data_IF_960736581316
#
_entry.id   IF_960736581316
#
_cell.length_a   1.000
_cell.length_b   1.000
_cell.length_c   1.000
_cell.angle_alpha   90.00
_cell.angle_beta   90.00
_cell.angle_gamma   90.00
#
_symmetry.space_group_name_H-M   'P 1'
#
loop_
_entity.id
_entity.type
_entity.pdbx_description
1 polymer ?
#
# COMPACT_ATOMS: atom_id res chain seq x y z
N UNK A 1 21.55 -2.25 -8.24
CA UNK A 1 21.43 -3.49 -8.42
C UNK A 1 19.97 -3.39 -9.54
N UNK A 2 19.99 -4.06 -10.47
CA UNK A 2 19.53 -4.14 -11.59
C UNK A 2 17.80 -5.48 -11.10
N UNK A 3 16.75 -5.22 -10.87
CA UNK A 3 16.11 -5.61 -10.60
C UNK A 3 15.48 -6.64 -11.70
N UNK A 4 15.16 -7.88 -11.85
CA UNK A 4 14.84 -8.64 -13.31
C UNK A 4 13.92 -8.41 -13.46
N UNK A 5 13.81 -7.62 -15.17
CA UNK A 5 12.20 -7.78 -15.58
C UNK A 5 11.96 -9.26 -16.37
N UNK A 6 10.28 -9.65 -15.62
CA UNK A 6 10.15 -11.09 -15.69
C UNK A 6 9.52 -10.60 -16.94
N UNK A 7 9.50 -11.31 -18.04
CA UNK A 7 8.81 -11.26 -19.27
C UNK A 7 6.90 -10.65 -19.37
N UNK A 8 6.62 -10.74 -18.05
CA UNK A 8 4.99 -11.02 -18.11
C UNK A 8 4.51 -9.41 -18.07
N UNK A 9 4.47 -8.64 -18.97
CA UNK A 9 4.29 -7.68 -18.66
C UNK A 9 2.68 -7.25 -18.09
N UNK A 10 1.89 -7.97 -17.27
CA UNK A 10 0.17 -7.89 -16.68
C UNK A 10 0.66 -7.20 -15.41
N UNK A 11 0.45 -6.19 -15.55
CA UNK A 11 0.71 -5.44 -14.29
C UNK A 11 -0.74 -5.17 -14.17
N UNK A 12 -1.51 -5.81 -13.24
CA UNK A 12 -2.49 -5.71 -12.90
C UNK A 12 -3.07 -4.50 -11.18
N UNK A 13 -4.23 -3.79 -11.89
CA UNK A 13 -4.41 -3.03 -9.92
C UNK A 13 -5.32 -4.03 -9.92
N UNK A 14 -5.71 -4.62 -8.02
CA UNK A 14 -6.29 -5.26 -7.77
C UNK A 14 -6.42 -4.15 -6.18
N UNK A 15 -7.65 -3.78 -6.01
CA UNK A 15 -7.84 -2.68 -4.63
C UNK A 15 -8.81 -2.22 -4.75
N UNK A 16 -9.31 -1.44 -3.43
CA UNK A 16 -10.78 -0.79 -2.94
C UNK A 16 -10.16 0.32 -2.70
N UNK A 17 -10.84 1.24 -2.84
CA UNK A 17 -11.26 2.85 -1.88
C UNK A 17 -11.77 2.76 -0.51
N UNK A 18 -11.05 3.68 0.11
CA UNK A 18 -11.39 4.05 1.62
C UNK A 18 -12.15 5.47 1.88
N UNK A 19 -12.81 5.74 1.97
CA UNK A 19 -13.51 6.94 2.59
C UNK A 19 -13.60 7.47 4.17
N UNK A 20 -12.66 8.52 5.09
CA UNK A 20 -13.06 8.38 6.09
C UNK A 20 -14.52 8.57 6.57
N UNK A 21 -15.02 8.66 7.34
CA UNK A 21 -16.55 8.22 8.13
C UNK A 21 -16.42 9.96 8.28
N UNK A 22 -15.61 11.17 8.78
CA UNK A 22 -15.77 12.19 8.90
C UNK A 22 -14.28 12.97 8.31
N UNK A 23 -14.00 14.28 8.19
CA UNK A 23 -12.87 14.59 7.99
C UNK A 23 -12.23 14.40 6.75
N UNK A 24 -10.50 14.83 6.81
CA UNK A 24 -9.53 14.53 5.66
C UNK A 24 -8.68 13.81 6.33
N UNK A 25 -7.88 13.09 6.00
CA UNK A 25 -7.00 12.66 5.74
C UNK A 25 -5.78 13.35 6.25
N UNK A 26 -5.48 14.89 5.56
CA UNK A 26 -4.15 15.63 6.01
C UNK A 26 -4.97 16.43 7.47
N UNK A 27 -6.03 16.07 8.39
CA UNK A 27 -6.24 16.94 9.41
C UNK A 27 -5.66 16.14 10.54
N UNK A 28 -5.34 15.37 10.75
CA UNK A 28 -5.13 14.53 11.95
C UNK A 28 -4.02 13.30 11.33
N UNK A 29 -3.92 12.85 12.68
CA UNK A 29 -2.67 11.32 12.69
C UNK A 29 -3.64 10.12 12.33
N UNK A 30 -3.24 9.39 11.33
CA UNK A 30 -4.11 8.08 11.16
C UNK A 30 -3.09 6.99 11.04
N UNK A 31 -3.71 5.92 11.68
CA UNK A 31 -2.89 4.76 11.76
C UNK A 31 -3.11 3.65 10.57
N UNK A 32 -2.00 3.29 9.83
CA UNK A 32 -2.10 2.60 8.55
C UNK A 32 -1.67 1.15 8.95
N UNK A 33 -2.09 0.34 8.83
CA UNK A 33 -2.04 -0.65 9.41
C UNK A 33 -2.11 -1.71 8.07
N UNK A 34 -0.98 -2.46 7.48
CA UNK A 34 -1.03 -3.54 6.78
C UNK A 34 -0.80 -4.86 7.55
N UNK A 35 -1.56 -6.12 7.91
CA UNK A 35 -1.55 -7.33 7.88
C UNK A 35 -0.90 -8.13 6.87
N UNK A 36 -0.13 -9.12 6.82
CA UNK A 36 0.37 -9.38 5.94
C UNK A 36 0.75 -11.18 6.53
N UNK A 37 0.14 -12.25 5.96
CA UNK A 37 0.20 -13.48 6.14
C UNK A 37 1.04 -14.27 5.12
N UNK A 38 1.55 -15.49 4.91
CA UNK A 38 1.70 -16.30 3.74
C UNK A 38 0.30 -16.65 2.74
N UNK A 39 -1.19 -16.41 3.18
CA UNK A 39 -2.40 -16.47 2.82
C UNK A 39 -3.01 -15.37 2.74
N UNK A 40 -2.86 -14.58 3.30
CA UNK A 40 -3.74 -13.10 3.61
C UNK A 40 -2.73 -11.83 3.88
N UNK A 41 -3.57 -11.03 3.02
CA UNK A 41 -3.35 -9.50 3.15
C UNK A 41 -4.44 -9.13 3.63
N UNK A 42 -4.13 -7.80 4.74
CA UNK A 42 -5.48 -7.09 5.37
C UNK A 42 -4.83 -5.27 5.53
N UNK A 43 -5.24 -5.23 4.73
CA UNK A 43 -5.58 -3.69 4.99
C UNK A 43 -6.45 -2.85 6.11
N UNK A 44 -5.93 -1.62 6.82
CA UNK A 44 -6.53 -1.16 8.32
C UNK A 44 -6.54 0.20 8.10
N UNK A 45 -7.49 0.94 8.38
CA UNK A 45 -6.79 2.86 9.17
C UNK A 45 -7.90 2.53 10.22
N UNK A 46 -7.40 3.08 11.29
CA UNK A 46 -7.63 3.33 12.33
C UNK A 46 -8.14 2.45 13.06
N UNK A 47 -7.76 1.27 12.86
CA UNK A 47 -8.19 -0.17 13.77
C UNK A 47 -9.39 -0.61 12.70
N UNK A 48 -10.07 0.07 12.24
CA UNK A 48 -11.40 -0.56 11.12
C UNK A 48 -10.66 -1.46 9.87
N UNK A 49 -10.54 -2.70 9.55
CA UNK A 49 -10.30 -3.04 8.48
C UNK A 49 -11.26 -2.58 7.06
N UNK A 50 -10.72 -2.24 5.89
CA UNK A 50 -11.46 -2.01 5.24
C UNK A 50 -10.93 -2.58 3.65
N UNK A 51 -10.04 -3.64 4.04
CA UNK A 51 -9.74 -4.49 2.43
C UNK A 51 -9.23 -5.79 3.10
N UNK A 52 -9.52 -6.76 2.13
CA UNK A 52 -8.63 -7.86 2.45
C UNK A 52 -8.79 -8.54 1.29
N UNK A 53 -7.18 -9.53 0.86
CA UNK A 53 -6.91 -10.42 -0.16
C UNK A 53 -6.43 -11.26 0.28
N UNK A 54 -7.06 -12.61 0.05
CA UNK A 54 -6.52 -14.23 -0.09
C UNK A 54 -5.42 -14.44 -1.41
N UNK A 55 -4.35 -15.16 -0.74
CA UNK A 55 -3.46 -15.76 -1.92
C UNK A 55 -4.01 -16.39 -2.88
N UNK A 56 -4.89 -17.04 -2.76
CA UNK A 56 -6.26 -17.61 -3.75
C UNK A 56 -7.24 -17.01 -4.53
N UNK A 57 -7.61 -15.74 -3.91
CA UNK A 57 -7.95 -14.43 -4.76
C UNK A 57 -7.24 -13.72 -5.55
N UNK A 58 -5.96 -13.64 -5.40
CA UNK A 58 -4.91 -13.03 -5.94
C UNK A 58 -4.62 -14.17 -6.84
N UNK A 59 -4.34 -15.60 -6.98
CA UNK A 59 -3.57 -16.24 -7.98
C UNK A 59 -5.05 -16.55 -9.03
N UNK A 60 -6.34 -16.52 -8.66
CA UNK A 60 -7.41 -16.83 -9.58
C UNK A 60 -7.21 -15.36 -10.50
N UNK A 61 -6.89 -14.15 -10.10
CA UNK A 61 -6.68 -13.03 -10.84
C UNK A 61 -5.50 -12.80 -11.48
N UNK A 62 -4.30 -13.26 -11.00
CA UNK A 62 -3.05 -13.32 -11.40
C UNK A 62 -2.03 -13.77 -12.20
N UNK A 63 -2.65 -15.21 -11.90
CA UNK A 63 -2.24 -16.70 -12.17
C UNK A 63 -1.02 -16.89 -11.19
N UNK A 64 -0.54 -16.39 -10.59
CA UNK A 64 0.56 -16.16 -9.58
C UNK A 64 0.62 -15.06 -8.34
N UNK A 65 1.25 -15.65 -7.69
CA UNK A 65 1.15 -14.78 -6.31
C UNK A 65 3.31 -14.38 -5.88
N UNK A 66 2.56 -13.07 -5.61
CA UNK A 66 4.40 -12.16 -5.85
C UNK A 66 4.56 -12.22 -4.58
N UNK A 67 3.70 -12.23 -3.57
CA UNK A 67 3.65 -11.68 -2.02
C UNK A 67 4.41 -12.55 -1.36
N UNK A 68 5.34 -13.12 -1.57
CA UNK A 68 6.26 -14.61 -0.92
C UNK A 68 7.73 -14.22 -1.30
N UNK A 69 8.36 -13.06 -1.15
CA UNK A 69 9.79 -12.50 -1.05
C UNK A 69 9.97 -11.55 -0.48
N UNK A 70 11.17 -11.37 0.45
CA UNK A 70 11.50 -9.74 0.83
C UNK A 70 11.31 -9.05 0.53
N UNK A 71 10.46 -7.70 0.78
CA UNK A 71 10.34 -6.33 0.54
C UNK A 71 10.97 -5.18 1.20
N UNK A 72 10.66 -3.79 0.79
CA UNK A 72 11.28 -3.07 1.73
C UNK A 72 9.83 -1.64 1.97
N UNK A 73 9.96 -1.10 2.94
CA UNK A 73 9.16 -0.45 2.82
C UNK A 73 9.53 1.22 2.35
N UNK A 74 8.65 1.38 1.56
CA UNK A 74 9.12 2.92 0.99
C UNK A 74 8.17 4.11 1.09
N UNK A 75 8.35 5.06 2.21
CA UNK A 75 7.27 6.37 1.82
C UNK A 75 8.26 7.66 1.00
N UNK A 76 6.89 7.73 0.08
CA UNK A 76 7.27 8.74 -0.66
C UNK A 76 6.28 9.57 -0.49
N UNK A 77 6.27 11.11 -0.70
CA UNK A 77 4.93 12.24 -1.34
C UNK A 77 5.59 12.50 -2.91
N UNK A 78 4.64 11.89 -3.85
CA UNK A 78 4.80 12.12 -4.94
C UNK A 78 3.89 13.33 -5.12
N UNK A 79 4.73 14.46 -6.50
CA UNK A 79 3.93 15.45 -6.51
C UNK A 79 3.44 15.14 -7.88
N UNK A 80 2.20 15.55 -8.36
CA UNK A 80 2.32 15.17 -10.21
C UNK A 80 2.16 13.70 -10.28
N UNK A 81 1.93 13.91 -11.41
CA UNK A 81 2.15 12.16 -12.26
C UNK A 81 0.75 11.92 -12.73
N UNK A 82 1.12 10.87 -13.90
CA UNK A 82 -0.05 10.31 -14.91
C UNK A 82 -1.29 9.63 -14.22
N UNK A 83 -1.29 8.76 -12.74
CA UNK A 83 -2.10 8.28 -11.89
C UNK A 83 -3.13 9.33 -11.78
N UNK A 84 -2.80 10.90 -11.76
CA UNK A 84 -4.09 11.29 -11.61
C UNK A 84 -4.64 11.85 -13.06
N UNK A 85 -4.76 11.00 -14.15
CA UNK A 85 -5.24 11.72 -14.99
C UNK A 85 -4.38 12.94 -15.73
N UNK A 86 -2.80 12.39 -15.96
CA UNK A 86 -1.70 13.81 -16.16
C UNK A 86 -2.03 15.11 -15.60
N UNK A 87 -2.86 15.20 -14.31
CA UNK A 87 -2.55 16.40 -13.64
C UNK A 87 -1.09 17.00 -13.46
N UNK A 88 -0.60 17.91 -13.95
CA UNK A 88 0.70 18.18 -13.40
C UNK A 88 0.77 19.38 -12.13
N UNK A 89 1.13 19.60 -11.17
CA UNK A 89 1.73 20.37 -10.45
C UNK A 89 0.71 22.22 -10.98
N UNK A 90 0.02 22.85 -10.39
CA UNK A 90 -0.15 24.41 -10.82
C UNK A 90 -0.21 25.24 -9.90
N UNK A 91 -0.77 26.82 -10.01
CA UNK A 91 -0.77 27.82 -9.37
C UNK A 91 -1.62 27.18 -8.13
N UNK A 92 -2.81 26.40 -7.81
CA UNK A 92 -3.07 26.14 -7.03
C UNK A 92 -2.25 24.71 -5.89
N UNK A 93 -1.53 24.20 -6.46
CA UNK A 93 -0.40 23.61 -5.78
C UNK A 93 0.10 24.08 -4.49
N UNK A 94 0.00 23.83 -3.36
CA UNK A 94 0.93 24.38 -1.90
C UNK A 94 2.22 24.37 -2.49
N UNK A 95 3.29 25.80 -1.95
CA UNK A 95 4.60 25.35 -1.90
C UNK A 95 5.72 24.54 -1.15
N UNK A 96 4.56 24.04 -0.07
CA UNK A 96 5.04 23.32 0.94
C UNK A 96 3.75 22.16 0.73
N UNK A 97 4.60 21.09 0.88
CA UNK A 97 3.99 19.65 1.00
C UNK A 97 4.47 18.94 1.95
N UNK A 98 3.60 18.42 3.00
CA UNK A 98 4.39 17.52 3.96
C UNK A 98 3.51 16.06 4.10
N UNK A 99 4.46 14.41 4.16
CA UNK A 99 3.97 14.27 4.50
C UNK A 99 4.48 13.95 6.10
N UNK A 100 4.07 13.83 7.58
CA UNK A 100 4.52 13.83 8.58
C UNK A 100 3.94 12.21 9.04
N UNK A 101 5.27 11.81 9.52
CA UNK A 101 5.44 9.98 10.14
C UNK A 101 6.15 10.22 11.36
N UNK A 102 4.66 9.88 12.33
CA UNK A 102 5.30 9.69 13.81
C UNK A 102 6.18 8.65 14.49
N UNK A 103 6.16 7.93 13.27
CA UNK A 103 6.46 6.37 13.62
C UNK A 103 6.00 5.42 12.62
N UNK A 104 6.98 4.37 12.36
CA UNK A 104 6.53 3.39 11.52
C UNK A 104 6.79 1.99 12.33
N UNK A 105 6.45 1.13 12.96
CA UNK A 105 6.37 -0.65 13.53
C UNK A 105 6.36 -1.57 12.62
N UNK A 106 7.31 -2.68 12.66
CA UNK A 106 6.92 -3.83 12.14
C UNK A 106 7.14 -4.91 13.18
N UNK A 107 6.12 -5.62 13.33
CA UNK A 107 6.28 -6.58 14.30
C UNK A 107 6.09 -8.20 13.52
N UNK A 108 6.13 -8.87 14.14
CA UNK A 108 6.39 -10.22 13.47
C UNK A 108 6.22 -11.44 14.57
N UNK A 109 4.92 -12.11 13.94
CA UNK A 109 4.33 -13.54 14.63
C UNK A 109 5.08 -14.29 15.31
N UNK A 110 5.36 -14.50 16.42
CA UNK A 110 6.81 -15.39 17.26
C UNK A 110 5.96 -16.68 17.12
N UNK A 111 4.41 -16.90 16.69
CA UNK A 111 4.42 -18.43 16.75
C UNK A 111 4.59 -19.03 15.27
N UNK A 112 4.91 -18.34 14.20
CA UNK A 112 5.05 -18.84 13.46
C UNK A 112 6.84 -19.03 13.19
N UNK A 113 7.23 -20.58 12.92
CA UNK A 113 8.52 -20.80 12.63
C UNK A 113 9.51 -19.60 11.46
N UNK A 114 9.95 -19.26 12.80
CA UNK A 114 11.24 -18.19 11.07
C UNK A 114 11.50 -19.41 10.02
N UNK A 115 10.78 -18.90 9.09
CA UNK A 115 11.63 -19.12 7.49
C UNK A 115 12.94 -19.01 7.87
#
# INVERSE_FOLDING_TARGET
>A
PEFPRTPNEDHRYIGQEYDLPSGSFSEDFHLYQFEWTDSLLVWSIDDVEFYRLTREEIEARTSYYPFDQPFYVILNLAIGGDFLGNQQPDESTPDRNEVIVDYVRIYQDTNKDPE
#
